data_IF_354869825742
#
_entry.id   IF_354869825742
#
_cell.length_a   1.000
_cell.length_b   1.000
_cell.length_c   1.000
_cell.angle_alpha   90.00
_cell.angle_beta   90.00
_cell.angle_gamma   90.00
#
_symmetry.space_group_name_H-M   'P 1'
#
loop_
_entity.id
_entity.type
_entity.pdbx_description
1 polymer ?
#
# COMPACT_ATOMS: atom_id res chain seq x y z
N UNK A 1 35.57 -61.75 41.37
CA UNK A 1 35.16 -62.78 40.38
C UNK A 1 33.67 -63.48 40.52
N UNK A 2 33.00 -63.50 39.43
CA UNK A 2 31.74 -64.18 38.80
C UNK A 2 30.55 -64.08 39.84
N UNK A 3 29.21 -63.48 39.18
CA UNK A 3 28.35 -63.21 38.68
C UNK A 3 27.03 -64.14 39.34
N UNK A 4 26.31 -64.03 40.30
CA UNK A 4 24.80 -64.58 39.10
C UNK A 4 23.74 -64.34 40.51
N UNK A 5 22.71 -63.74 40.88
CA UNK A 5 21.46 -63.42 39.05
C UNK A 5 20.31 -63.30 40.49
N UNK A 6 19.38 -62.42 39.91
CA UNK A 6 18.37 -62.64 40.71
C UNK A 6 17.32 -61.28 39.68
N UNK A 7 16.10 -61.53 39.31
CA UNK A 7 15.05 -60.99 39.28
C UNK A 7 14.92 -59.13 38.65
N UNK A 8 14.27 -59.38 37.61
CA UNK A 8 13.06 -58.62 37.24
C UNK A 8 12.10 -58.93 36.41
N UNK A 9 10.55 -59.27 36.43
CA UNK A 9 9.49 -58.95 35.96
C UNK A 9 9.31 -58.56 34.44
N UNK A 10 9.30 -59.55 33.93
CA UNK A 10 8.25 -59.22 32.73
C UNK A 10 7.00 -58.44 32.80
N UNK A 11 7.39 -56.76 32.04
CA UNK A 11 5.88 -55.91 31.45
C UNK A 11 5.88 -56.49 29.85
N UNK A 12 4.29 -56.94 29.76
CA UNK A 12 4.11 -56.76 28.64
C UNK A 12 3.41 -55.74 28.22
N UNK A 13 3.80 -54.63 27.25
CA UNK A 13 3.28 -53.74 26.80
C UNK A 13 2.43 -54.11 24.87
N UNK A 14 1.41 -53.94 25.64
CA UNK A 14 0.80 -54.37 24.34
C UNK A 14 0.67 -53.51 23.13
N UNK A 15 0.97 -53.64 22.31
CA UNK A 15 1.17 -52.68 21.07
C UNK A 15 -0.04 -52.62 20.50
N UNK A 16 -1.28 -51.59 20.87
CA UNK A 16 -2.24 -51.08 20.58
C UNK A 16 -1.99 -50.18 19.05
N UNK A 17 -2.46 -50.27 18.10
CA UNK A 17 -2.15 -49.98 16.74
C UNK A 17 -3.82 -49.24 16.64
N UNK A 18 -3.44 -47.66 17.33
CA UNK A 18 -4.72 -46.74 16.96
C UNK A 18 -4.79 -46.35 15.40
N UNK A 19 -5.28 -46.47 14.85
CA UNK A 19 -5.25 -46.66 13.26
C UNK A 19 -5.99 -45.04 13.54
N UNK A 20 -5.25 -44.09 13.42
CA UNK A 20 -5.58 -42.72 13.47
C UNK A 20 -6.53 -42.89 11.94
N UNK A 21 -7.98 -42.88 11.76
CA UNK A 21 -8.34 -42.08 10.22
C UNK A 21 -7.53 -40.97 9.83
N UNK A 22 -6.90 -40.65 9.78
CA UNK A 22 -6.47 -39.53 8.65
C UNK A 22 -7.44 -39.06 7.21
N UNK A 23 -8.04 -38.21 8.20
CA UNK A 23 -9.39 -37.46 7.01
C UNK A 23 -8.77 -37.27 5.98
N UNK A 24 -8.69 -37.30 4.96
CA UNK A 24 -7.53 -37.08 3.96
C UNK A 24 -8.51 -35.36 4.18
N UNK A 25 -8.08 -34.18 4.08
CA UNK A 25 -7.98 -32.89 3.70
C UNK A 25 -7.27 -33.11 2.37
N UNK A 26 -8.10 -33.28 1.62
CA UNK A 26 -8.19 -33.40 0.34
C UNK A 26 -8.12 -31.65 0.49
N UNK A 27 -6.88 -31.26 -0.54
CA UNK A 27 -6.49 -30.06 -0.75
C UNK A 27 -7.72 -29.26 -1.48
N UNK A 28 -8.91 -29.04 -1.95
CA UNK A 28 -9.51 -28.46 -2.11
C UNK A 28 -9.47 -26.99 -2.81
N UNK A 29 -8.67 -26.53 -3.16
CA UNK A 29 -8.43 -24.84 -3.75
C UNK A 29 -9.65 -24.28 -4.37
N UNK A 30 -9.64 -25.58 -5.06
CA UNK A 30 -11.04 -25.09 -5.86
C UNK A 30 -12.24 -24.61 -4.81
N UNK A 31 -12.48 -24.84 -4.10
CA UNK A 31 -13.48 -24.24 -3.31
C UNK A 31 -13.32 -23.49 -2.34
N UNK A 32 -12.55 -22.88 -1.91
CA UNK A 32 -12.17 -21.23 -0.98
C UNK A 32 -12.46 -19.97 -2.43
N UNK A 33 -14.14 -19.68 -2.57
CA UNK A 33 -14.78 -18.74 -3.51
C UNK A 33 -14.81 -17.46 -2.19
N UNK A 34 -14.83 -16.41 -2.73
CA UNK A 34 -15.29 -15.44 -2.21
C UNK A 34 -17.15 -15.28 -2.40
N UNK A 35 -17.44 -14.06 -2.02
CA UNK A 35 -18.91 -13.99 -1.94
C UNK A 35 -19.00 -13.45 -3.52
N UNK A 36 -18.26 -12.74 -3.68
CA UNK A 36 -18.24 -12.19 -5.14
C UNK A 36 -18.29 -13.07 -6.16
N UNK A 37 -17.23 -14.06 -6.55
CA UNK A 37 -17.31 -15.42 -7.03
C UNK A 37 -18.44 -16.28 -7.10
N UNK A 38 -18.49 -16.48 -5.83
CA UNK A 38 -19.68 -17.36 -5.77
C UNK A 38 -21.27 -16.84 -6.32
N UNK A 39 -21.35 -15.47 -6.33
CA UNK A 39 -22.26 -15.01 -6.32
C UNK A 39 -22.38 -14.72 -8.27
N UNK A 40 -20.75 -15.09 -8.68
CA UNK A 40 -20.60 -14.62 -10.41
C UNK A 40 -20.53 -12.88 -10.19
N UNK A 41 -20.46 -11.93 -9.52
CA UNK A 41 -20.21 -11.39 -9.34
C UNK A 41 -21.54 -10.30 -9.31
N UNK A 42 -23.00 -10.73 -8.50
CA UNK A 42 -23.85 -10.21 -8.34
C UNK A 42 -24.28 -9.61 -6.72
N UNK A 43 -23.10 -10.10 -6.28
CA UNK A 43 -22.98 -9.59 -4.39
C UNK A 43 -21.92 -9.24 -4.51
N UNK A 44 -21.45 -8.26 -4.32
CA UNK A 44 -19.65 -8.03 -3.07
C UNK A 44 -19.72 -8.56 -1.95
N UNK A 45 -19.17 -9.15 -1.42
CA UNK A 45 -17.91 -10.21 0.15
C UNK A 45 -18.56 -8.58 1.37
N UNK A 46 -19.13 -9.04 2.10
CA UNK A 46 -19.34 -8.19 3.06
C UNK A 46 -17.87 -8.10 4.17
N UNK A 47 -17.72 -7.57 4.92
CA UNK A 47 -16.89 -7.58 6.15
C UNK A 47 -16.66 -9.06 6.64
N UNK A 48 -17.74 -9.49 7.18
CA UNK A 48 -17.96 -10.35 7.74
C UNK A 48 -17.40 -12.06 6.77
N UNK A 49 -17.72 -11.76 5.40
CA UNK A 49 -17.22 -12.67 4.66
C UNK A 49 -16.37 -12.64 4.30
N UNK A 50 -15.21 -11.78 4.40
CA UNK A 50 -13.96 -11.61 3.60
C UNK A 50 -12.91 -11.92 5.27
N UNK A 51 -13.81 -11.55 6.32
CA UNK A 51 -13.08 -12.09 7.96
C UNK A 51 -12.71 -13.53 7.76
N UNK A 52 -13.89 -14.14 7.51
CA UNK A 52 -14.32 -16.08 7.29
C UNK A 52 -13.49 -16.11 6.34
N UNK A 53 -13.17 -15.53 5.25
CA UNK A 53 -12.58 -16.04 3.85
C UNK A 53 -11.29 -16.39 4.49
N UNK A 54 -10.59 -15.14 5.16
CA UNK A 54 -9.34 -14.99 5.69
C UNK A 54 -8.80 -15.68 6.14
N UNK A 55 -9.39 -16.08 7.01
CA UNK A 55 -9.39 -17.12 8.61
C UNK A 55 -9.55 -18.22 7.88
N UNK A 56 -9.99 -18.86 6.78
CA UNK A 56 -10.04 -20.40 6.28
C UNK A 56 -8.70 -19.93 4.95
N UNK A 57 -8.42 -18.93 4.81
CA UNK A 57 -6.78 -19.20 4.26
C UNK A 57 -5.94 -19.38 4.85
N UNK A 58 -5.42 -18.65 5.76
CA UNK A 58 -4.59 -18.89 6.77
C UNK A 58 -4.55 -20.13 7.52
N UNK A 59 -5.83 -20.87 8.11
CA UNK A 59 -5.83 -22.21 8.29
C UNK A 59 -5.62 -23.27 7.78
N UNK A 60 -5.82 -23.08 5.79
CA UNK A 60 -5.54 -23.48 5.13
C UNK A 60 -3.81 -23.59 3.84
N UNK A 61 -3.63 -22.52 4.83
CA UNK A 61 -1.90 -22.26 3.70
C UNK A 61 -0.69 -22.45 4.94
N UNK A 62 0.30 -22.68 4.02
CA UNK A 62 1.57 -22.50 4.90
C UNK A 62 1.77 -21.37 5.41
N UNK A 63 2.49 -20.96 4.33
CA UNK A 63 2.76 -19.27 4.40
C UNK A 63 2.21 -18.06 4.29
N UNK A 64 1.18 -17.95 5.19
CA UNK A 64 0.54 -16.73 5.11
C UNK A 64 -0.43 -16.38 6.51
N UNK A 65 0.40 -15.24 6.83
CA UNK A 65 0.35 -14.89 7.99
C UNK A 65 -0.53 -13.89 7.90
N UNK A 66 -1.60 -13.51 8.74
CA UNK A 66 -2.96 -12.62 8.97
C UNK A 66 -2.71 -11.85 10.77
N UNK A 67 -2.29 -10.50 10.01
CA UNK A 67 -2.34 -9.62 11.74
C UNK A 67 -3.18 -8.45 11.36
N UNK A 68 -3.87 -8.20 12.35
CA UNK A 68 -4.28 -7.02 13.16
C UNK A 68 -3.88 -5.77 13.46
N UNK A 69 -3.87 -4.79 12.19
CA UNK A 69 -2.77 -3.80 12.20
C UNK A 69 -3.58 -3.04 13.02
N UNK A 70 -4.85 -2.25 13.25
CA UNK A 70 -5.60 -1.38 13.88
C UNK A 70 -6.97 -1.84 13.98
N UNK A 71 -7.70 -0.92 13.96
CA UNK A 71 -8.98 -0.87 14.41
C UNK A 71 -9.73 0.59 14.27
N UNK A 72 -10.92 0.68 13.55
CA UNK A 72 -11.38 2.03 12.73
C UNK A 72 -11.81 2.62 13.86
N UNK A 73 -12.29 3.94 13.48
CA UNK A 73 -12.93 4.84 14.14
C UNK A 73 -14.68 4.20 15.17
N UNK A 74 -14.49 3.12 14.42
CA UNK A 74 -16.02 2.46 14.97
C UNK A 74 -15.75 1.19 15.20
N UNK A 75 -14.56 1.02 15.65
CA UNK A 75 -14.18 -0.03 15.91
C UNK A 75 -13.65 -1.06 15.34
N UNK A 76 -13.94 -1.56 14.15
CA UNK A 76 -13.86 -2.56 13.10
C UNK A 76 -12.11 -2.78 12.42
N UNK A 77 -11.63 -4.53 12.14
CA UNK A 77 -10.75 -4.18 12.54
C UNK A 77 -9.99 -4.14 10.97
N UNK A 78 -8.62 -3.62 11.25
CA UNK A 78 -8.46 -3.56 9.96
C UNK A 78 -6.77 -5.10 9.60
N UNK A 79 -6.87 -5.59 8.38
CA UNK A 79 -5.95 -6.70 8.62
C UNK A 79 -4.94 -6.59 7.86
N UNK A 80 -3.81 -7.37 7.89
CA UNK A 80 -2.90 -7.23 7.21
C UNK A 80 -2.42 -8.52 6.37
N UNK A 81 -2.41 -8.99 5.44
CA UNK A 81 -2.22 -10.86 5.23
C UNK A 81 -0.55 -10.42 4.26
N UNK A 82 0.27 -10.80 5.06
CA UNK A 82 1.62 -11.32 4.74
C UNK A 82 1.84 -12.66 4.14
N UNK A 83 2.34 -12.99 2.28
CA UNK A 83 2.18 -14.20 2.22
C UNK A 83 4.22 -14.16 1.47
N UNK A 84 5.20 -15.13 1.90
CA UNK A 84 6.52 -15.26 1.32
C UNK A 84 7.35 -14.84 2.50
N UNK A 85 8.49 -14.72 2.41
CA UNK A 85 9.19 -14.69 3.66
C UNK A 85 9.63 -13.28 4.42
N UNK A 86 9.84 -13.45 5.67
CA UNK A 86 9.71 -11.74 7.01
C UNK A 86 10.43 -11.10 5.77
N UNK A 87 11.98 -11.36 5.25
CA UNK A 87 12.26 -10.19 4.61
C UNK A 87 12.51 -10.16 3.02
N UNK A 88 12.93 -8.92 2.59
CA UNK A 88 13.35 -8.96 1.12
C UNK A 88 12.42 -8.33 0.23
N UNK A 89 12.66 -7.65 -0.82
CA UNK A 89 11.95 -7.43 -1.49
C UNK A 89 10.44 -7.18 -1.83
N UNK A 90 9.61 -6.23 -0.95
CA UNK A 90 8.21 -6.16 -0.68
C UNK A 90 7.50 -5.54 -1.93
N UNK A 91 6.22 -6.01 -1.90
CA UNK A 91 5.24 -5.49 -2.44
C UNK A 91 4.05 -4.94 -1.56
N UNK A 92 3.44 -4.20 -1.11
CA UNK A 92 2.14 -3.97 -0.55
C UNK A 92 1.07 -3.01 -1.28
N UNK A 93 -0.28 -3.70 -0.83
CA UNK A 93 -1.31 -3.39 -1.92
C UNK A 93 -2.33 -3.25 -1.08
N UNK A 94 -2.48 -1.97 -1.20
CA UNK A 94 -3.72 -1.21 -0.81
C UNK A 94 -4.94 -1.12 -1.37
N UNK A 95 -6.27 -1.28 -1.32
CA UNK A 95 -7.78 -1.35 -1.50
C UNK A 95 -8.22 -0.96 -0.64
N UNK A 96 -9.57 -0.15 -1.03
CA UNK A 96 -10.74 0.39 -0.57
C UNK A 96 -10.63 1.41 0.59
N UNK A 97 -9.59 1.99 -0.08
CA UNK A 97 -9.42 3.98 1.08
C UNK A 97 -10.65 4.08 1.16
N UNK A 98 -11.29 4.24 -0.19
CA UNK A 98 -12.50 4.73 -0.54
C UNK A 98 -13.18 3.66 -0.33
N UNK A 99 -14.19 3.64 0.81
CA UNK A 99 -14.96 2.04 1.10
C UNK A 99 -16.29 2.29 -0.09
N UNK A 100 -16.69 2.44 -1.20
CA UNK A 100 -17.54 2.75 -2.08
C UNK A 100 -16.88 2.36 -3.53
N UNK A 101 -15.18 2.04 -3.48
CA UNK A 101 -14.64 1.10 -4.15
C UNK A 101 -14.21 0.01 -3.91
N UNK A 102 -15.21 -1.67 -4.01
CA UNK A 102 -14.65 -2.53 -3.84
C UNK A 102 -14.47 -3.40 -4.54
N UNK A 103 -13.89 -3.03 -5.97
CA UNK A 103 -13.78 -3.76 -6.92
C UNK A 103 -11.87 -4.53 -6.16
N UNK A 104 -11.24 -3.81 -6.17
CA UNK A 104 -9.89 -3.61 -5.68
C UNK A 104 -9.81 -4.69 -4.88
N UNK A 105 -10.73 -4.09 -3.36
CA UNK A 105 -10.89 -5.01 -2.21
C UNK A 105 -10.89 -7.01 -2.78
N UNK A 106 -12.08 -6.80 -3.54
CA UNK A 106 -12.54 -8.47 -4.16
C UNK A 106 -10.96 -8.88 -5.04
N UNK A 107 -10.72 -8.28 -6.00
CA UNK A 107 -9.25 -8.74 -6.62
C UNK A 107 -8.06 -9.12 -5.68
N UNK A 108 -7.93 -7.92 -4.58
CA UNK A 108 -6.99 -8.79 -3.78
C UNK A 108 -6.94 -9.86 -2.97
N UNK A 109 -8.48 -10.25 -2.55
CA UNK A 109 -8.74 -11.00 -2.04
C UNK A 109 -8.61 -12.86 -2.58
N UNK A 110 -8.81 -12.17 -3.81
CA UNK A 110 -8.60 -13.62 -5.03
C UNK A 110 -7.48 -14.07 -5.50
N UNK A 111 -6.28 -12.53 -5.06
CA UNK A 111 -5.25 -12.98 -5.31
C UNK A 111 -4.36 -13.30 -4.35
N UNK A 112 -4.48 -13.29 -3.16
CA UNK A 112 -4.34 -13.79 -1.46
C UNK A 112 -4.53 -15.07 -1.52
N UNK A 113 -5.69 -15.67 -1.92
CA UNK A 113 -5.99 -17.34 -2.63
C UNK A 113 -5.05 -17.55 -3.23
N UNK A 114 -4.75 -17.14 -4.79
CA UNK A 114 -4.30 -17.48 -5.54
C UNK A 114 -2.86 -17.80 -4.94
N UNK A 115 -2.57 -16.83 -4.59
CA UNK A 115 -0.89 -16.84 -3.97
C UNK A 115 -0.51 -18.00 -3.00
N UNK A 116 -1.70 -17.83 -1.77
CA UNK A 116 -1.67 -18.83 -0.84
C UNK A 116 -1.69 -20.37 -1.40
N UNK A 117 -2.34 -20.87 -2.32
CA UNK A 117 -2.32 -22.07 -2.74
C UNK A 117 -1.93 -22.34 -4.20
N UNK A 118 -0.88 -21.74 -4.75
CA UNK A 118 -0.32 -21.53 -6.01
C UNK A 118 0.56 -23.24 -6.19
N UNK A 119 0.36 -23.72 -7.09
CA UNK A 119 1.43 -25.02 -7.82
C UNK A 119 2.16 -24.46 -9.08
N UNK A 120 2.11 -23.11 -9.10
CA UNK A 120 2.84 -22.59 -10.33
C UNK A 120 4.51 -22.83 -9.95
N UNK A 121 4.96 -23.35 -10.37
CA UNK A 121 6.61 -22.74 -9.91
C UNK A 121 7.14 -22.09 -9.62
N UNK A 122 6.71 -20.98 -10.60
CA UNK A 122 7.02 -19.67 -11.30
C UNK A 122 6.65 -18.73 -9.92
N UNK A 123 5.30 -18.58 -9.94
CA UNK A 123 4.79 -17.95 -8.19
C UNK A 123 5.39 -18.20 -7.22
N UNK A 124 5.90 -19.67 -7.18
CA UNK A 124 6.20 -20.77 -5.97
C UNK A 124 8.14 -19.89 -5.95
N UNK A 125 8.70 -19.93 -6.98
CA UNK A 125 10.00 -19.19 -6.93
C UNK A 125 9.59 -17.55 -6.54
N UNK A 126 8.54 -17.13 -6.95
CA UNK A 126 8.45 -15.29 -6.66
C UNK A 126 8.17 -15.49 -4.82
N UNK A 127 7.68 -15.81 -4.61
CA UNK A 127 7.18 -16.26 -2.78
C UNK A 127 7.92 -16.44 -2.03
N UNK A 128 9.07 -17.42 -2.28
CA UNK A 128 10.30 -17.53 -2.01
C UNK A 128 11.24 -16.40 -1.72
N UNK A 129 11.21 -15.29 -3.12
CA UNK A 129 12.63 -14.54 -2.91
C UNK A 129 11.69 -13.14 -2.41
N UNK A 130 10.12 -13.21 -2.59
CA UNK A 130 9.17 -11.87 -2.42
C UNK A 130 8.21 -11.90 -1.48
N UNK A 131 8.18 -11.31 -0.42
CA UNK A 131 7.31 -10.71 0.30
C UNK A 131 6.29 -9.67 -0.04
N UNK A 132 4.40 -10.26 0.05
CA UNK A 132 3.79 -10.25 -0.77
C UNK A 132 2.83 -9.83 0.30
N UNK A 133 2.63 -8.35 0.79
CA UNK A 133 1.62 -7.48 1.75
C UNK A 133 0.53 -7.02 0.89
N UNK A 134 -0.77 -7.20 2.18
CA UNK A 134 -2.02 -7.31 1.14
C UNK A 134 -2.96 -6.54 2.42
N UNK A 135 -3.30 -5.16 2.39
CA UNK A 135 -4.42 -4.43 3.19
C UNK A 135 -5.69 -4.40 1.95
N UNK A 136 -6.58 -5.78 1.80
CA UNK A 136 -7.81 -5.89 1.57
C UNK A 136 -8.89 -4.63 1.67
N UNK A 137 -9.07 -4.34 2.71
CA UNK A 137 -9.65 -3.24 3.42
C UNK A 137 -9.35 -1.86 4.03
N UNK A 138 -8.74 -1.30 3.98
CA UNK A 138 -8.08 -0.31 4.48
C UNK A 138 -9.08 0.77 5.07
N UNK A 139 -10.30 0.95 4.85
CA UNK A 139 -11.47 1.90 5.04
C UNK A 139 -12.36 0.88 5.37
N UNK A 140 -12.49 -0.23 6.65
CA UNK A 140 -13.74 -0.91 6.99
C UNK A 140 -14.77 0.05 7.24
N UNK A 141 -15.05 1.39 8.21
CA UNK A 141 -15.81 1.88 8.05
C UNK A 141 -16.64 2.37 6.90
N UNK A 142 -15.67 3.24 5.88
CA UNK A 142 -16.64 3.39 4.36
C UNK A 142 -17.13 1.99 3.75
N UNK A 143 -16.41 0.93 4.03
CA UNK A 143 -17.43 -0.42 3.10
C UNK A 143 -18.37 -0.16 3.56
N UNK A 144 -19.10 -0.82 5.38
CA UNK A 144 -19.94 -0.77 5.64
C UNK A 144 -20.68 0.47 5.82
N UNK A 145 -20.69 1.26 5.38
CA UNK A 145 -21.25 3.09 5.25
C UNK A 145 -21.44 3.28 3.61
N UNK A 146 -20.94 2.61 2.60
CA UNK A 146 -20.95 2.74 1.39
C UNK A 146 -20.54 4.23 0.73
N UNK A 147 -18.95 4.57 1.94
CA UNK A 147 -18.88 5.52 1.81
C UNK A 147 -17.31 6.09 1.09
N UNK A 148 -17.26 7.16 0.66
CA UNK A 148 -15.50 7.69 0.27
C UNK A 148 -14.61 7.43 1.52
N UNK A 149 -15.10 8.37 2.20
CA UNK A 149 -14.59 8.57 3.84
C UNK A 149 -14.42 7.59 4.96
N UNK A 150 -13.65 7.59 5.73
CA UNK A 150 -14.14 6.92 7.35
C UNK A 150 -14.92 7.19 7.85
N UNK A 151 -15.74 6.78 9.25
CA UNK A 151 -16.64 7.27 10.12
C UNK A 151 -16.70 8.64 10.32
N UNK A 152 -15.79 9.41 10.21
CA UNK A 152 -15.80 10.43 9.91
C UNK A 152 -15.34 11.26 9.16
N UNK A 153 -15.74 11.05 7.63
CA UNK A 153 -16.26 11.52 6.97
C UNK A 153 -14.14 12.00 6.03
N UNK A 154 -13.49 11.55 6.69
CA UNK A 154 -12.37 11.93 6.47
C UNK A 154 -11.98 10.83 5.20
N UNK A 155 -11.45 11.81 3.98
CA UNK A 155 -10.72 10.98 2.86
C UNK A 155 -9.45 10.43 3.27
N UNK A 156 -9.20 9.58 3.65
CA UNK A 156 -8.30 8.73 3.88
C UNK A 156 -7.07 8.98 3.01
N UNK A 157 -7.05 8.88 1.68
CA UNK A 157 -5.73 9.29 0.58
C UNK A 157 -5.88 10.47 0.36
N UNK A 158 -6.09 11.22 1.72
CA UNK A 158 -5.66 12.82 1.99
C UNK A 158 -4.83 13.39 3.26
N UNK A 159 -4.39 12.28 3.80
CA UNK A 159 -4.34 11.96 5.30
C UNK A 159 -2.57 11.26 5.85
N UNK A 160 -2.33 10.46 4.62
CA UNK A 160 -0.72 10.24 4.59
C UNK A 160 0.31 10.66 5.31
N UNK A 161 0.17 11.96 5.19
CA UNK A 161 1.13 13.01 6.18
C UNK A 161 0.75 13.16 7.36
N UNK A 162 -0.46 13.59 7.70
CA UNK A 162 -0.59 14.19 9.19
C UNK A 162 -1.02 13.02 9.76
N UNK A 163 -1.55 11.95 9.35
CA UNK A 163 -2.04 10.71 9.99
C UNK A 163 -3.17 10.83 11.33
N UNK A 164 -4.47 11.90 10.95
CA UNK A 164 -5.19 12.36 11.78
C UNK A 164 -6.47 11.20 12.19
N UNK A 165 -6.00 10.08 11.14
CA UNK A 165 -7.29 9.18 11.43
C UNK A 165 -6.31 7.73 11.99
N UNK A 166 -6.93 6.94 12.86
CA UNK A 166 -6.47 5.92 13.54
C UNK A 166 -6.37 4.52 11.76
N UNK A 167 -7.30 4.72 10.79
CA UNK A 167 -6.79 3.97 10.10
C UNK A 167 -5.71 3.82 9.04
N UNK A 168 -4.89 5.26 8.65
CA UNK A 168 -3.79 6.02 8.24
C UNK A 168 -2.96 5.51 9.13
N UNK A 169 -3.00 5.82 10.58
CA UNK A 169 -1.69 5.64 11.52
C UNK A 169 -1.51 3.99 11.73
N UNK A 170 -2.65 3.29 11.46
CA UNK A 170 -2.10 1.74 11.07
C UNK A 170 -1.77 1.28 9.55
N UNK A 171 -1.64 2.06 8.43
CA UNK A 171 -1.04 1.74 7.24
C UNK A 171 0.49 2.25 7.47
N UNK A 172 0.50 3.82 7.97
CA UNK A 172 1.40 4.30 8.10
C UNK A 172 2.61 3.40 9.27
N UNK A 173 2.46 2.64 9.83
CA UNK A 173 2.80 1.76 10.91
C UNK A 173 3.51 0.45 10.09
N UNK A 174 2.59 -0.22 8.90
CA UNK A 174 2.66 -0.92 8.20
C UNK A 174 3.69 -0.32 7.48
N UNK A 175 3.87 0.43 6.73
CA UNK A 175 4.72 1.32 5.89
C UNK A 175 6.19 1.36 6.41
N UNK A 176 6.22 1.84 7.54
CA UNK A 176 7.56 2.13 8.73
C UNK A 176 8.01 0.96 8.68
N UNK A 177 7.24 -0.40 9.34
CA UNK A 177 7.84 -1.74 9.89
C UNK A 177 7.93 -2.75 8.91
N UNK A 178 7.23 -3.00 7.70
CA UNK A 178 7.25 -3.81 6.78
C UNK A 178 8.30 -3.20 5.54
N UNK A 179 8.56 -1.67 5.80
CA UNK A 179 8.92 -1.49 4.70
C UNK A 179 9.14 -2.14 3.65
N UNK A 180 8.01 -2.02 2.49
CA UNK A 180 7.57 -2.69 1.21
C UNK A 180 8.77 -1.84 0.70
N UNK A 181 8.79 -2.39 -0.71
CA UNK A 181 9.79 -1.76 -1.56
C UNK A 181 8.85 -1.27 -3.25
N UNK A 182 7.95 -1.52 -3.14
CA UNK A 182 6.93 -1.27 -4.10
C UNK A 182 5.29 -1.09 -3.12
N UNK A 183 4.28 0.29 -3.43
CA UNK A 183 3.15 0.07 -3.23
C UNK A 183 1.91 0.44 -4.25
N UNK A 184 1.46 -0.15 -4.21
CA UNK A 184 0.36 -0.13 -5.11
C UNK A 184 -1.27 0.17 -4.29
N UNK A 185 -1.84 1.17 -4.88
CA UNK A 185 -3.19 1.72 -4.11
C UNK A 185 -4.30 1.57 -5.32
N UNK A 186 -4.90 0.79 -4.76
CA UNK A 186 -5.84 0.69 -5.91
C UNK A 186 -7.33 1.26 -5.32
N UNK A 187 -8.09 1.89 -6.70
CA UNK A 187 -8.92 2.68 -6.42
C UNK A 187 -9.77 2.46 -7.95
N UNK A 188 -10.86 3.46 -7.43
CA UNK A 188 -11.90 3.29 -8.92
C UNK A 188 -12.43 4.92 -8.92
N UNK A 189 -12.87 5.20 -10.15
CA UNK A 189 -13.33 6.54 -10.48
C UNK A 189 -14.76 7.01 -10.95
N UNK A 190 -15.36 7.86 -10.72
CA UNK A 190 -16.56 8.95 -11.19
C UNK A 190 -16.28 10.24 -11.52
N UNK A 191 -17.10 10.61 -12.52
CA UNK A 191 -17.43 10.22 -13.46
C UNK A 191 -16.85 10.05 -14.92
N UNK A 192 -17.25 9.34 -15.98
CA UNK A 192 -15.83 9.15 -16.88
C UNK A 192 -16.49 10.55 -17.98
N UNK A 193 -15.71 11.73 -17.94
CA UNK A 193 -15.10 12.68 -18.89
C UNK A 193 -14.66 11.53 -19.86
N UNK A 194 -15.07 11.64 -21.26
CA UNK A 194 -14.44 11.69 -22.28
C UNK A 194 -13.05 12.33 -22.42
N UNK A 195 -12.03 11.43 -23.25
CA UNK A 195 -10.63 12.40 -23.34
C UNK A 195 -10.01 12.40 -22.12
N UNK A 196 -10.38 12.29 -20.88
CA UNK A 196 -9.95 11.80 -19.31
C UNK A 196 -9.95 11.25 -18.25
N UNK A 197 -11.24 10.48 -18.43
CA UNK A 197 -11.43 9.32 -17.51
C UNK A 197 -12.29 8.08 -18.15
N UNK A 198 -11.50 8.02 -19.44
CA UNK A 198 -12.24 7.10 -20.03
C UNK A 198 -11.67 5.68 -20.59
N UNK A 199 -10.21 5.18 -19.59
CA UNK A 199 -9.58 4.18 -19.56
C UNK A 199 -10.00 3.06 -18.77
N UNK A 200 -9.90 1.90 -18.98
CA UNK A 200 -10.28 0.85 -18.16
C UNK A 200 -9.41 0.51 -17.40
N UNK A 201 -7.78 1.19 -17.47
CA UNK A 201 -6.36 1.92 -16.19
C UNK A 201 -6.05 2.67 -16.38
N UNK A 202 -6.33 3.48 -15.58
CA UNK A 202 -5.91 4.72 -15.15
C UNK A 202 -4.63 4.37 -14.06
N UNK A 203 -3.27 5.32 -14.33
CA UNK A 203 -2.57 4.84 -13.41
C UNK A 203 -1.59 5.90 -13.57
N UNK A 204 -1.05 6.33 -12.24
CA UNK A 204 -0.04 7.43 -12.01
C UNK A 204 1.11 7.06 -10.87
N UNK A 205 1.91 7.74 -11.30
CA UNK A 205 3.37 7.85 -10.09
C UNK A 205 3.55 8.80 -9.19
N UNK A 206 4.45 9.02 -8.20
CA UNK A 206 4.13 10.71 -7.25
C UNK A 206 4.50 11.51 -8.05
N UNK A 207 3.77 12.18 -7.70
CA UNK A 207 3.92 14.02 -8.20
C UNK A 207 4.71 14.99 -7.66
N UNK A 208 4.88 14.71 -6.14
CA UNK A 208 5.38 15.32 -5.28
C UNK A 208 6.90 15.38 -5.74
N UNK A 209 7.46 17.01 -5.85
CA UNK A 209 8.58 17.51 -6.29
C UNK A 209 10.07 16.96 -5.70
N UNK A 210 9.42 16.43 -4.35
CA UNK A 210 10.83 16.08 -3.44
C UNK A 210 11.09 14.82 -3.47
N UNK A 211 10.17 13.74 -4.51
CA UNK A 211 11.01 12.33 -4.81
C UNK A 211 11.84 12.34 -5.35
N UNK A 212 13.17 11.29 -4.59
CA UNK A 212 13.92 10.72 -5.39
C UNK A 212 13.86 10.82 -7.02
N UNK A 213 14.65 11.36 -7.83
CA UNK A 213 14.44 10.84 -9.24
C UNK A 213 14.61 9.63 -9.71
N UNK A 214 15.43 8.80 -9.06
CA UNK A 214 15.21 7.25 -9.25
C UNK A 214 14.28 6.05 -8.90
N UNK A 215 13.50 6.66 -7.72
CA UNK A 215 12.30 6.43 -7.55
C UNK A 215 11.32 6.66 -8.30
N UNK A 216 11.42 7.52 -8.64
CA UNK A 216 10.25 8.60 -9.33
C UNK A 216 10.13 7.88 -10.68
N UNK A 217 11.39 7.90 -11.59
CA UNK A 217 11.92 6.84 -12.46
C UNK A 217 11.43 5.13 -12.99
N UNK A 218 11.22 4.53 -11.52
CA UNK A 218 11.15 3.45 -11.57
C UNK A 218 9.26 3.50 -11.18
N UNK A 219 9.12 4.12 -10.67
CA UNK A 219 7.49 4.43 -10.62
C UNK A 219 6.78 4.59 -12.10
N UNK A 220 7.18 5.56 -12.91
CA UNK A 220 6.82 5.72 -14.26
C UNK A 220 7.02 4.28 -14.88
N UNK A 221 8.46 3.87 -15.03
CA UNK A 221 8.43 2.70 -15.94
C UNK A 221 7.29 1.49 -15.09
N UNK A 222 6.87 1.49 -14.07
CA UNK A 222 6.08 0.57 -13.35
C UNK A 222 4.61 1.22 -14.09
N UNK A 223 4.05 2.64 -14.32
CA UNK A 223 2.80 2.96 -14.92
C UNK A 223 3.03 2.41 -16.35
N UNK A 224 4.03 2.75 -16.84
CA UNK A 224 4.27 3.02 -18.38
C UNK A 224 4.26 1.44 -19.26
N UNK A 225 5.45 0.76 -18.71
CA UNK A 225 6.28 -0.27 -18.89
C UNK A 225 5.58 -1.96 -18.77
N UNK A 226 4.95 -1.80 -17.64
CA UNK A 226 4.14 -2.85 -17.10
C UNK A 226 2.67 -2.62 -17.03
N UNK A 227 1.80 -1.76 -16.59
CA UNK A 227 0.60 -1.43 -16.28
C UNK A 227 0.42 -1.26 -17.61
N UNK A 228 0.45 -0.50 -18.18
CA UNK A 228 -0.27 0.55 -19.59
C UNK A 228 0.31 -0.74 -20.66
N UNK A 229 1.44 -1.23 -20.77
CA UNK A 229 1.04 -2.59 -22.50
C UNK A 229 0.28 -3.85 -21.21
N UNK A 230 0.33 -4.31 -20.08
CA UNK A 230 -0.50 -5.13 -19.37
C UNK A 230 -1.97 -5.23 -19.39
N UNK A 231 -2.44 -3.85 -19.04
CA UNK A 231 -4.00 -4.02 -19.64
C UNK A 231 -4.41 -3.65 -21.46
N UNK A 232 -3.57 -3.56 -22.12
CA UNK A 232 -3.64 -3.39 -23.63
C UNK A 232 -3.48 -4.92 -23.95
N UNK A 233 -2.84 -5.34 -23.20
CA UNK A 233 -2.75 -7.05 -23.83
C UNK A 233 -3.60 -8.45 -23.85
N UNK A 234 -3.93 -7.64 -22.22
CA UNK A 234 -5.65 -7.95 -22.02
C UNK A 234 -7.00 -7.19 -22.42
N UNK A 235 -6.48 -6.65 -23.37
CA UNK A 235 -7.89 -6.01 -23.73
C UNK A 235 -8.80 -4.65 -23.39
N UNK A 236 -7.71 -4.49 -22.41
CA UNK A 236 -8.24 -3.13 -21.81
C UNK A 236 -7.76 -1.71 -22.28
N UNK A 237 -8.20 -0.83 -21.92
CA UNK A 237 -7.52 0.56 -22.82
C UNK A 237 -6.89 1.33 -21.18
N UNK A 238 -5.84 2.20 -21.43
CA UNK A 238 -5.47 2.15 -20.61
C UNK A 238 -4.32 3.48 -20.69
N UNK A 239 -4.00 4.21 -19.85
CA UNK A 239 -3.91 5.82 -19.81
C UNK A 239 -3.29 6.32 -18.48
N UNK A 240 -2.76 7.72 -18.60
CA UNK A 240 -2.14 8.20 -17.35
C UNK A 240 -3.02 9.24 -16.50
N UNK A 241 -3.29 8.62 -15.22
CA UNK A 241 -4.60 9.50 -14.95
C UNK A 241 -4.56 10.98 -14.57
N UNK A 242 -5.45 11.49 -14.95
CA UNK A 242 -5.39 13.39 -14.95
C UNK A 242 -5.29 13.78 -16.57
N UNK A 243 -4.62 12.83 -17.36
CA UNK A 243 -4.22 13.12 -18.72
C UNK A 243 -6.04 13.47 -19.30
N UNK A 244 -5.62 14.84 -20.18
CA UNK A 244 -6.37 15.18 -21.74
C UNK A 244 -6.10 14.56 -22.75
N UNK A 245 -6.85 14.10 -23.19
CA UNK A 245 -6.13 13.66 -24.69
C UNK A 245 -7.07 14.17 -26.30
N UNK A 246 -6.92 14.64 -26.84
CA UNK A 246 -7.52 14.71 -28.15
C UNK A 246 -6.59 14.14 -29.45
N UNK A 247 -7.40 13.79 -30.14
CA UNK A 247 -6.43 13.28 -31.31
C UNK A 247 -4.95 12.51 -31.31
N UNK A 248 -5.02 12.04 -29.59
CA UNK A 248 -4.29 11.17 -29.55
C UNK A 248 -2.97 11.63 -28.90
N UNK A 249 -2.90 12.88 -28.55
CA UNK A 249 -2.49 13.86 -27.69
C UNK A 249 -2.36 14.37 -26.48
N UNK A 250 -1.68 14.39 -25.80
CA UNK A 250 -1.90 14.17 -24.41
C UNK A 250 -2.45 16.41 -24.17
N UNK A 251 -3.07 16.66 -24.12
CA UNK A 251 -3.95 18.53 -24.85
C UNK A 251 -3.20 19.09 -23.06
N UNK A 252 -3.44 18.50 -21.81
CA UNK A 252 -3.61 18.89 -20.72
C UNK A 252 -3.24 18.00 -19.38
N UNK A 253 -2.89 18.46 -18.21
CA UNK A 253 -2.58 17.72 -16.86
C UNK A 253 -3.74 18.40 -16.08
N UNK A 254 -4.78 17.32 -15.35
CA UNK A 254 -5.82 18.16 -14.76
C UNK A 254 -6.26 17.47 -13.31
N UNK A 255 -5.46 16.89 -13.22
CA UNK A 255 -5.35 15.78 -12.12
C UNK A 255 -3.95 15.27 -11.56
N UNK A 256 -3.71 14.62 -10.25
CA UNK A 256 -2.60 14.00 -9.93
C UNK A 256 -1.91 15.04 -9.33
N UNK A 257 -1.88 15.68 -8.85
CA UNK A 257 -1.36 16.68 -7.89
C UNK A 257 -0.30 16.03 -7.02
N UNK A 258 1.04 16.97 -6.79
CA UNK A 258 2.32 16.58 -5.82
C UNK A 258 1.59 16.72 -4.49
N UNK A 259 0.24 16.51 -3.80
CA UNK A 259 -0.20 16.33 -2.90
C UNK A 259 0.48 15.57 -1.43
N UNK A 260 1.13 15.67 -0.93
CA UNK A 260 2.08 14.63 0.25
C UNK A 260 1.09 14.32 1.30
N UNK A 261 -0.12 14.20 1.06
CA UNK A 261 -1.45 13.81 2.07
C UNK A 261 -1.91 12.56 1.33
N UNK A 262 -1.25 12.30 -0.28
CA UNK A 262 -2.03 10.92 -0.83
C UNK A 262 -0.45 10.04 -0.70
N UNK A 263 -1.26 8.36 -1.01
CA UNK A 263 -0.78 7.68 -0.73
C UNK A 263 0.76 7.55 -1.10
N UNK A 264 0.17 7.87 -2.99
CA UNK A 264 1.28 7.55 -3.59
C UNK A 264 2.75 8.64 -3.33
N UNK A 265 2.29 9.85 -2.92
CA UNK A 265 3.37 10.73 -2.77
C UNK A 265 4.16 10.94 -1.40
N UNK A 266 3.31 10.25 -0.45
CA UNK A 266 3.68 10.35 0.70
C UNK A 266 4.82 8.79 0.73
N UNK A 267 4.50 8.02 0.10
CA UNK A 267 4.71 6.28 -0.24
C UNK A 267 6.67 6.60 -1.12
N UNK A 268 6.60 7.78 -1.91
CA UNK A 268 7.54 7.97 -2.60
C UNK A 268 8.06 8.98 -1.92
N UNK A 269 7.70 9.91 -1.07
CA UNK A 269 8.48 10.90 0.26
C UNK A 269 9.42 9.21 1.35
N UNK A 270 9.07 8.55 1.29
CA UNK A 270 9.01 7.32 2.23
C UNK A 270 10.28 6.20 1.01
N UNK A 271 10.72 7.05 -0.13
CA UNK A 271 11.77 6.36 -0.99
C UNK A 271 11.02 5.11 -1.75
N UNK A 272 10.18 4.90 -1.58
CA UNK A 272 9.27 3.77 -1.97
C UNK A 272 8.70 3.97 -3.81
N UNK A 273 9.06 3.22 -4.48
CA UNK A 273 8.26 3.12 -5.76
C UNK A 273 6.90 2.48 -5.11
N UNK A 274 5.93 3.79 -5.94
CA UNK A 274 4.49 3.82 -5.27
C UNK A 274 3.69 4.27 -6.70
N UNK A 275 2.20 4.05 -6.66
CA UNK A 275 1.36 4.41 -7.62
C UNK A 275 0.20 3.85 -7.28
N UNK A 276 -0.42 4.86 -8.05
CA UNK A 276 -2.57 4.44 -8.00
C UNK A 276 -2.65 3.97 -9.06
N UNK A 277 -3.59 3.36 -9.06
CA UNK A 277 -4.19 2.45 -10.31
C UNK A 277 -5.77 2.50 -10.21
N UNK A 278 -6.59 3.16 -11.11
CA UNK A 278 -7.44 2.96 -11.00
C UNK A 278 -8.54 2.64 -12.55
N UNK A 279 -10.02 2.43 -12.02
CA UNK A 279 -10.87 1.49 -13.23
C UNK A 279 -12.05 2.32 -12.62
N UNK A 280 -12.83 2.79 -14.37
CA UNK A 280 -14.41 3.31 -14.17
C UNK A 280 -15.14 2.62 -13.21
N UNK A 281 -15.62 3.35 -12.28
CA UNK A 281 -17.28 3.08 -11.31
C UNK A 281 -18.14 2.30 -11.75
N UNK A 282 -18.31 2.93 -13.50
CA UNK A 282 -19.80 2.82 -14.09
C UNK A 282 -19.29 1.61 -15.73
N UNK A 283 -20.34 1.19 -15.93
CA UNK A 283 -19.91 0.84 -17.81
C UNK A 283 -19.03 1.67 -18.23
N UNK A 284 -18.76 1.33 -19.39
CA UNK A 284 -18.37 2.52 -20.65
C UNK A 284 -19.38 2.85 -21.48
N UNK A 285 -19.35 4.09 -22.10
CA UNK A 285 -20.33 3.90 -23.35
C UNK A 285 -20.62 2.82 -24.19
N UNK A 286 -21.89 2.14 -24.40
CA UNK A 286 -22.17 0.78 -25.06
C UNK A 286 -22.01 -0.43 -24.27
N UNK A 287 -21.71 -0.47 -23.19
CA UNK A 287 -21.47 -1.45 -22.64
C UNK A 287 -22.56 -1.82 -20.97
N UNK A 288 -22.96 -3.37 -21.39
CA UNK A 288 -24.28 -3.80 -20.59
C UNK A 288 -23.99 -3.24 -19.03
N UNK A 289 -25.19 -2.15 -19.10
CA UNK A 289 -25.37 -1.53 -17.52
C UNK A 289 -26.04 -2.35 -16.64
N UNK A 290 -26.34 -3.40 -16.78
CA UNK A 290 -26.55 -4.84 -15.69
C UNK A 290 -25.88 -5.62 -14.96
N UNK A 291 -26.01 -5.76 -13.96
CA UNK A 291 -25.25 -6.30 -13.22
C UNK A 291 -25.24 -7.98 -13.74
N UNK A 292 -23.65 -8.79 -13.59
CA UNK A 292 -23.35 -8.31 -13.13
C UNK A 292 -21.85 -8.18 -13.89
N UNK A 293 -22.11 -7.48 -15.23
CA UNK A 293 -20.79 -7.33 -15.98
C UNK A 293 -19.95 -6.10 -16.16
N UNK A 294 -20.57 -4.94 -15.49
CA UNK A 294 -19.11 -3.82 -14.89
C UNK A 294 -18.74 -4.31 -13.65
N UNK A 295 -18.79 -4.86 -12.64
CA UNK A 295 -18.37 -5.36 -11.51
C UNK A 295 -17.25 -6.17 -11.86
N UNK A 296 -17.44 -7.66 -12.59
CA UNK A 296 -16.65 -7.91 -12.89
C UNK A 296 -15.76 -7.57 -13.91
N UNK A 297 -15.77 -6.45 -15.01
CA UNK A 297 -14.92 -6.20 -15.59
C UNK A 297 -13.84 -5.27 -14.59
N UNK A 298 -14.01 -4.00 -13.85
CA UNK A 298 -13.74 -3.73 -12.62
C UNK A 298 -12.58 -4.72 -11.93
N UNK A 299 -13.12 -5.92 -11.68
CA UNK A 299 -12.28 -6.86 -10.83
C UNK A 299 -11.42 -7.58 -11.29
N UNK A 300 -11.81 -7.90 -12.70
CA UNK A 300 -10.51 -8.38 -13.38
C UNK A 300 -9.67 -7.23 -14.09
N UNK A 301 -9.63 -6.04 -14.41
CA UNK A 301 -9.04 -4.96 -14.50
C UNK A 301 -8.08 -4.80 -12.92
N UNK A 302 -8.27 -4.70 -11.95
CA UNK A 302 -7.33 -4.72 -11.31
C UNK A 302 -6.55 -6.59 -10.83
N UNK A 303 -7.66 -7.44 -11.21
CA UNK A 303 -6.73 -8.48 -11.15
C UNK A 303 -5.22 -8.50 -11.89
N UNK A 304 -5.53 -7.59 -13.41
CA UNK A 304 -4.87 -7.60 -13.92
C UNK A 304 -3.10 -6.63 -13.78
N UNK A 305 -4.01 -5.13 -13.39
CA UNK A 305 -2.98 -4.59 -12.63
C UNK A 305 -1.91 -4.99 -11.47
N UNK A 306 -2.48 -6.13 -10.74
CA UNK A 306 -2.00 -6.82 -9.54
C UNK A 306 -0.61 -7.85 -10.31
N UNK A 307 -1.44 -8.69 -11.19
CA UNK A 307 -0.34 -9.29 -12.20
C UNK A 307 0.78 -8.23 -12.58
N UNK A 308 0.80 -7.59 -12.78
CA UNK A 308 1.60 -6.56 -13.76
C UNK A 308 2.57 -6.44 -12.57
N UNK A 309 1.84 -5.74 -11.47
CA UNK A 309 2.54 -5.43 -10.21
C UNK A 309 3.83 -6.48 -9.98
N UNK A 310 3.12 -7.85 -9.62
CA UNK A 310 3.87 -9.08 -9.14
C UNK A 310 5.30 -9.26 -10.48
N UNK A 311 4.92 -9.01 -11.87
CA UNK A 311 5.83 -9.44 -13.01
C UNK A 311 7.00 -7.84 -12.63
N UNK A 312 6.62 -7.19 -12.23
CA UNK A 312 7.49 -5.34 -12.05
C UNK A 312 8.48 -5.99 -11.19
N UNK A 313 7.85 -6.27 -9.33
CA UNK A 313 8.63 -6.70 -8.83
C UNK A 313 9.66 -7.83 -9.01
N UNK A 314 9.23 -9.03 -9.64
CA UNK A 314 10.16 -10.34 -9.99
C UNK A 314 10.98 -9.34 -10.91
N UNK A 315 10.94 -8.76 -11.80
CA UNK A 315 11.69 -7.97 -13.08
C UNK A 315 12.74 -7.07 -12.61
N UNK A 316 12.65 -6.46 -11.47
CA UNK A 316 13.33 -5.13 -11.00
C UNK A 316 13.11 -5.23 -9.22
N UNK A 317 12.90 -6.82 -9.11
CA UNK A 317 13.21 -6.44 -7.27
C UNK A 317 15.13 -5.76 -6.95
N UNK A 318 16.26 -6.14 -7.83
CA UNK A 318 17.51 -5.31 -7.22
C UNK A 318 17.23 -4.12 -7.85
N UNK A 319 17.40 -3.51 -8.52
CA UNK A 319 16.98 -2.04 -8.76
C UNK A 319 16.23 -1.17 -8.12
N UNK A 320 15.10 -2.05 -7.50
CA UNK A 320 14.26 -1.30 -6.50
C UNK A 320 14.62 -1.00 -5.51
N UNK A 321 15.20 -2.16 -4.99
CA UNK A 321 15.72 -1.93 -2.84
C UNK A 321 16.80 -1.53 -3.02
N UNK A 322 17.75 -0.94 -4.32
CA UNK A 322 18.94 -0.60 -4.11
C UNK A 322 18.47 1.23 -4.26
N UNK A 323 17.87 1.17 -5.34
CA UNK A 323 17.10 2.85 -5.25
C UNK A 323 16.61 3.45 -3.64
N UNK A 324 15.80 2.84 -3.07
CA UNK A 324 15.24 3.02 -2.03
C UNK A 324 16.04 3.19 -0.67
N UNK A 325 17.16 2.36 -0.90
CA UNK A 325 18.41 2.51 0.19
C UNK A 325 19.46 3.51 -0.43
N UNK A 326 19.57 3.77 -1.33
CA UNK A 326 20.35 4.99 -2.24
C UNK A 326 19.62 6.25 -1.93
N UNK A 327 18.10 6.27 -2.47
CA UNK A 327 17.86 7.65 -2.10
C UNK A 327 17.48 7.73 -0.45
N UNK A 328 16.92 6.99 0.66
CA UNK A 328 17.22 7.33 1.84
C UNK A 328 18.27 7.84 2.64
N UNK A 329 19.60 7.14 1.74
CA UNK A 329 21.23 7.26 2.41
C UNK A 329 21.43 9.14 1.62
N UNK A 330 20.77 9.45 0.29
CA UNK A 330 21.07 10.37 0.44
C UNK A 330 20.37 11.90 0.29
N UNK A 331 19.00 11.72 1.15
CA UNK A 331 17.97 12.39 1.78
C UNK A 331 18.71 12.86 3.02
N UNK A 332 19.67 12.06 3.73
CA UNK A 332 20.44 13.18 4.88
C UNK A 332 21.56 14.04 4.18
N UNK A 333 21.43 14.08 3.49
CA UNK A 333 22.51 15.27 2.86
C UNK A 333 21.61 16.80 2.28
N UNK A 334 21.53 18.60 2.58
CA UNK A 334 21.18 19.15 1.96
C UNK A 334 20.65 19.02 0.98
N UNK A 335 19.85 19.14 0.29
CA UNK A 335 18.48 19.23 -1.43
C UNK A 335 17.70 20.31 -1.29
N UNK A 336 17.32 20.83 -2.19
CA UNK A 336 16.49 22.14 -2.32
C UNK A 336 15.48 21.15 -1.75
N UNK A 337 14.48 21.77 -1.08
CA UNK A 337 12.71 21.23 -0.89
C UNK A 337 12.26 22.37 -1.32
N UNK A 338 11.02 21.43 -1.89
CA UNK A 338 9.61 22.22 -2.68
C UNK A 338 8.73 22.17 -1.75
N UNK A 339 8.09 22.86 -1.47
CA UNK A 339 6.67 23.01 -0.44
C UNK A 339 5.24 22.72 -1.26
N UNK A 340 5.35 23.06 -2.28
CA UNK A 340 4.17 22.75 -3.24
C UNK A 340 4.78 22.33 -5.05
N UNK A 341 3.65 22.32 -5.81
CA UNK A 341 3.89 22.16 -7.43
C UNK A 341 4.08 20.60 -7.42
N UNK A 342 4.21 19.58 -8.67
CA UNK A 342 4.37 18.62 -9.38
C UNK A 342 5.55 18.38 -10.49
N UNK A 343 6.04 17.00 -10.54
CA UNK A 343 6.84 16.76 -11.30
C UNK A 343 6.38 17.49 -13.00
N UNK A 344 5.38 18.26 -13.10
CA UNK A 344 4.89 18.61 -13.97
C UNK A 344 4.93 20.33 -14.43
N UNK A 345 4.68 21.04 -12.97
CA UNK A 345 4.57 22.02 -11.98
C UNK A 345 5.55 22.47 -11.71
N UNK A 346 6.47 23.53 -11.96
CA UNK A 346 6.86 24.11 -10.72
C UNK A 346 6.25 24.60 -10.21
N UNK A 347 7.14 24.18 -8.43
CA UNK A 347 6.51 25.35 -7.90
C UNK A 347 6.99 26.87 -7.47
N UNK A 348 6.55 27.75 -6.95
CA UNK A 348 6.99 29.24 -6.68
C UNK A 348 8.47 29.36 -5.89
N UNK A 349 9.30 29.86 -6.35
CA UNK A 349 10.54 29.86 -6.44
C UNK A 349 10.38 30.42 -4.47
N UNK A 350 9.44 31.05 -3.86
CA UNK A 350 9.46 31.84 -2.47
C UNK A 350 8.78 30.50 -1.53
N UNK A 351 8.42 28.91 -2.48
CA UNK A 351 8.03 27.75 -1.95
C UNK A 351 9.19 26.20 -1.98
N UNK A 352 10.29 26.87 -2.56
CA UNK A 352 11.33 26.26 -2.66
C UNK A 352 12.55 26.61 -1.20
N UNK A 353 12.93 26.15 -0.56
CA UNK A 353 14.56 25.92 0.30
C UNK A 353 15.17 25.54 0.11
N UNK A 354 16.29 26.60 -0.46
CA UNK A 354 17.60 26.11 -0.92
C UNK A 354 18.59 27.44 -0.69
N UNK A 355 19.46 26.55 0.51
CA UNK A 355 19.30 25.58 1.17
C UNK A 355 18.73 24.90 2.68
N UNK A 356 17.83 23.94 2.66
CA UNK A 356 17.13 23.93 3.57
C UNK A 356 17.41 23.73 4.87
N UNK A 357 16.55 24.15 5.71
CA UNK A 357 17.01 24.25 7.16
C UNK A 357 17.70 22.97 8.06
N UNK A 358 18.62 23.17 8.27
CA UNK A 358 19.28 22.60 9.39
C UNK A 358 18.49 21.15 10.28
N UNK A 359 17.39 22.17 10.71
CA UNK A 359 16.73 21.22 11.48
C UNK A 359 15.00 21.94 11.53
N UNK A 360 14.00 21.73 12.39
CA UNK A 360 13.15 22.76 13.22
C UNK A 360 13.21 22.63 14.59
N UNK A 361 12.93 23.78 15.24
CA UNK A 361 12.88 23.53 16.97
C UNK A 361 11.56 23.67 17.15
N UNK A 362 10.53 23.08 17.93
CA UNK A 362 9.35 22.79 18.34
C UNK A 362 9.01 23.78 19.62
N UNK A 363 8.09 24.13 19.93
CA UNK A 363 7.79 24.22 21.31
C UNK A 363 7.59 23.20 22.19
N UNK A 364 7.34 23.20 23.36
CA UNK A 364 6.20 21.77 23.82
C UNK A 364 4.99 21.34 23.26
N UNK A 365 4.43 22.50 23.10
CA UNK A 365 2.78 21.98 22.63
C UNK A 365 2.86 22.03 21.21
N UNK A 366 3.50 22.34 20.13
CA UNK A 366 4.31 21.69 19.28
C UNK A 366 4.31 20.40 18.94
N UNK A 367 5.72 20.24 19.92
CA UNK A 367 6.05 18.82 20.02
C UNK A 367 4.85 17.60 20.27
N UNK A 368 4.28 18.25 21.43
CA UNK A 368 3.19 17.41 21.64
C UNK A 368 1.89 16.65 20.42
N UNK A 369 1.38 18.38 19.64
CA UNK A 369 0.83 18.16 18.86
C UNK A 369 1.18 17.02 17.37
N UNK A 370 2.36 16.87 17.24
CA UNK A 370 2.91 15.24 16.58
C UNK A 370 3.46 14.63 16.92
N UNK A 371 3.45 14.41 18.45
CA UNK A 371 4.24 12.98 19.14
C UNK A 371 4.23 12.06 18.36
N UNK A 372 2.35 11.84 17.94
CA UNK A 372 2.32 10.55 17.76
C UNK A 372 2.63 9.88 15.90
N UNK A 373 2.67 11.28 15.10
CA UNK A 373 3.04 11.38 13.47
C UNK A 373 4.52 11.33 13.43
N UNK A 374 5.18 12.23 13.82
CA UNK A 374 6.44 11.79 13.68
C UNK A 374 7.39 10.30 13.93
N UNK A 375 7.21 9.79 14.55
CA UNK A 375 7.98 8.17 14.97
C UNK A 375 6.89 7.08 14.05
N UNK A 376 5.42 7.79 13.62
CA UNK A 376 5.19 6.86 12.38
C UNK A 376 5.68 7.02 11.43
N UNK A 377 6.26 7.97 10.89
CA UNK A 377 7.25 8.60 9.54
C UNK A 377 8.34 7.77 9.88
N UNK A 378 9.15 7.95 11.25
CA UNK A 378 10.52 7.43 11.32
C UNK A 378 11.16 8.92 11.61
N UNK A 379 10.42 10.08 11.61
CA UNK A 379 11.31 11.08 11.85
C UNK A 379 11.74 11.31 13.37
N UNK A 380 13.24 11.28 13.25
CA UNK A 380 13.61 11.12 14.78
C UNK A 380 13.85 13.30 15.55
N UNK A 381 13.75 12.83 16.57
CA UNK A 381 13.76 13.89 17.52
C UNK A 381 14.67 14.07 18.66
N UNK A 382 14.90 15.24 19.06
CA UNK A 382 16.16 15.55 20.52
C UNK A 382 15.77 16.34 21.38
N UNK A 383 15.02 15.89 22.45
CA UNK A 383 14.51 16.90 23.71
C UNK A 383 15.33 17.91 24.31
N UNK A 384 15.48 18.75 24.32
CA UNK A 384 15.91 20.26 24.96
C UNK A 384 15.49 19.55 26.63
N UNK A 385 16.29 20.14 27.81
CA UNK A 385 16.36 20.40 28.90
C UNK A 385 14.91 21.53 29.24
N UNK A 386 14.63 23.08 28.26
CA UNK A 386 14.01 23.44 28.60
C UNK A 386 12.57 23.42 27.98
N UNK A 387 12.29 21.66 27.71
CA UNK A 387 11.11 21.06 26.91
C UNK A 387 10.89 21.30 25.53
N UNK A 388 11.52 22.27 24.96
CA UNK A 388 11.74 22.26 23.32
C UNK A 388 12.07 21.03 22.90
N UNK A 389 11.42 20.78 21.17
CA UNK A 389 11.79 19.61 20.88
C UNK A 389 12.61 19.65 19.67
N UNK A 390 13.86 19.48 19.10
CA UNK A 390 14.62 19.63 17.77
C UNK A 390 14.37 18.35 16.88
N UNK A 391 13.98 19.11 15.71
CA UNK A 391 14.09 17.82 14.76
C UNK A 391 14.99 17.90 13.60
N UNK A 392 16.09 17.12 13.89
CA UNK A 392 17.53 17.43 13.41
C UNK A 392 17.10 16.96 11.46
N UNK A 393 17.72 17.76 10.69
CA UNK A 393 17.57 17.66 8.76
C UNK A 393 18.24 16.10 8.45
N UNK A 394 19.14 15.84 9.21
CA UNK A 394 19.70 14.77 8.75
C UNK A 394 19.48 13.46 9.06
N UNK A 395 18.30 13.22 8.52
CA UNK A 395 17.92 11.75 8.62
C UNK A 395 17.05 11.55 7.26
N UNK A 396 16.53 10.44 6.80
CA UNK A 396 15.85 9.93 5.69
C UNK A 396 15.27 10.28 5.63
N UNK A 397 14.60 11.00 6.52
CA UNK A 397 12.44 11.47 6.39
C UNK A 397 12.96 13.06 6.81
N UNK A 398 13.68 13.55 6.02
CA UNK A 398 13.74 15.10 6.07
C UNK A 398 13.37 15.91 5.46
N UNK A 399 12.44 15.73 4.09
CA UNK A 399 11.77 16.26 3.89
C UNK A 399 10.37 15.97 4.10
N UNK A 400 9.62 14.88 4.46
CA UNK A 400 8.52 14.56 5.30
C UNK A 400 8.29 15.48 6.66
N UNK A 401 9.66 15.89 7.67
CA UNK A 401 9.71 16.60 8.70
C UNK A 401 9.71 18.17 8.45
N UNK A 402 10.06 18.08 7.17
CA UNK A 402 9.95 19.52 6.46
C UNK A 402 8.87 20.19 6.14
N UNK A 403 7.66 19.38 5.44
CA UNK A 403 6.38 19.21 4.63
C UNK A 403 5.79 19.21 6.10
N UNK A 404 6.04 18.90 7.13
CA UNK A 404 4.90 18.65 8.25
C UNK A 404 4.88 20.07 8.99
N UNK A 405 6.58 20.40 9.42
CA UNK A 405 6.65 21.02 10.24
C UNK A 405 7.14 22.76 9.67
N UNK A 406 7.17 23.23 8.61
CA UNK A 406 7.26 24.43 8.10
C UNK A 406 6.43 24.90 8.06
N UNK A 407 6.03 26.15 8.01
CA UNK A 407 4.62 27.08 7.00
C UNK A 407 4.85 27.17 5.85
N UNK A 408 5.58 26.95 5.10
CA UNK A 408 5.55 26.56 4.30
C UNK A 408 4.65 25.64 2.99
N UNK A 409 4.78 24.49 4.20
CA UNK A 409 4.41 23.21 3.55
C UNK A 409 2.40 23.37 3.44
N UNK A 410 2.02 23.09 2.38
CA UNK A 410 0.58 23.17 2.46
C UNK A 410 -0.17 22.09 3.85
N UNK A 411 0.05 21.38 3.72
CA UNK A 411 -0.04 20.28 5.33
C UNK A 411 0.57 20.31 6.33
N UNK A 412 1.43 21.83 7.07
CA UNK A 412 2.25 21.08 7.95
C UNK A 412 1.08 21.30 9.46
N UNK A 413 1.62 20.58 9.82
CA UNK A 413 0.84 20.26 10.93
C UNK A 413 1.32 21.50 12.13
N UNK A 414 2.26 22.34 12.13
CA UNK A 414 2.84 22.92 13.10
C UNK A 414 3.36 23.64 12.31
N UNK A 415 4.40 24.91 13.01
CA UNK A 415 4.93 26.12 12.34
C UNK A 415 6.05 25.92 13.28
N UNK A 416 7.20 25.18 12.94
CA UNK A 416 8.42 24.55 13.92
C UNK A 416 9.54 26.18 13.07
N UNK A 417 10.29 26.47 14.40
CA UNK A 417 11.86 27.58 14.14
C UNK A 417 12.44 26.73 13.36
N UNK A 418 12.80 27.10 12.18
CA UNK A 418 13.86 26.70 11.22
C UNK A 418 14.85 27.11 11.70
N UNK A 419 15.81 25.61 12.06
CA UNK A 419 17.39 26.45 12.38
C UNK A 419 18.27 26.13 11.46
N UNK A 420 19.05 27.65 11.54
CA UNK A 420 20.73 27.91 10.93
C UNK A 420 21.32 27.17 10.83
N UNK A 421 22.04 26.75 9.78
CA UNK A 421 23.58 25.91 10.07
C UNK A 421 24.08 25.98 11.24
N UNK A 422 24.66 25.21 11.97
CA UNK A 422 25.71 25.71 13.11
C UNK A 422 27.14 26.84 12.97
N UNK A 423 27.49 27.89 13.00
CA UNK A 423 28.21 28.78 13.30
C UNK A 423 29.71 27.93 13.09
#
# INVERSE_FOLDING_TARGET
MTAAGRLTRRRLLTAALAAGAAVGLGRDTARLRTVFEESNGQSWTSLEDEARFLARVERSAVNVGIKRIGTTVSGIPLRLVRLGPAKGPGLLVLAAQHGNEPAGREATLQLVRDLAFTVDPVLRRQLRAHRILVVPTANPDGVAAWTRGNARGADLNRDHLNLREPETRALAAVLRDERPDVVVDLHEYAPVVPGLYDDDVLSLWPRNRNVDPGVHALARALCLDYLTPGARASGFSAGVYGQHTAGGRVTAQVGGSGDEGMCRNTAGLHHRVAVVAETPLHPHVGEPGYRPFPRRRRVAVHRRILDDCLRFLRDQAGPIARNGLQAAAAARYPQPIAFSGSDVDAPPTNEVADPPAWGYRLTADQASTVAEVLPLHGIRSVSSPDGSVIIPSAQPARVLAALLLDARGDRHAVAGEPLAAPV
#
